data_IF_889595252028
#
_entry.id   IF_889595252028
#
_cell.length_a   1.000
_cell.length_b   1.000
_cell.length_c   1.000
_cell.angle_alpha   90.00
_cell.angle_beta   90.00
_cell.angle_gamma   90.00
#
_symmetry.space_group_name_H-M   'P 1'
#
loop_
_entity.id
_entity.type
_entity.pdbx_description
1 polymer ?
#
# COMPACT_ATOMS: atom_id res chain seq x y z
N UNK A 1 -2.58 11.30 -12.19
CA UNK A 1 -2.15 9.98 -11.47
C UNK A 1 -1.53 9.93 -10.31
N UNK A 2 -1.56 9.10 -8.97
CA UNK A 2 -1.17 9.90 -7.49
C UNK A 2 -0.69 8.68 -7.34
N UNK A 3 0.29 8.61 -6.97
CA UNK A 3 0.59 6.74 -6.57
C UNK A 3 1.48 7.15 -4.91
N UNK A 4 1.28 5.71 -4.50
CA UNK A 4 0.93 6.28 -2.77
C UNK A 4 2.28 4.85 -2.43
N UNK A 5 3.38 5.29 -1.92
CA UNK A 5 4.22 4.05 -1.71
C UNK A 5 3.67 2.83 -0.24
N UNK A 6 4.30 1.80 0.07
CA UNK A 6 4.18 0.91 1.14
C UNK A 6 4.65 1.72 2.67
N UNK A 7 4.74 1.06 3.94
CA UNK A 7 5.24 0.86 4.68
C UNK A 7 6.75 0.90 4.67
N UNK A 8 7.77 2.13 5.17
CA UNK A 8 9.10 2.37 5.25
C UNK A 8 9.67 2.29 3.43
N UNK A 9 9.04 2.52 2.70
CA UNK A 9 8.84 2.86 1.15
C UNK A 9 9.45 4.61 0.94
N UNK A 10 9.16 4.32 -0.33
CA UNK A 10 9.57 5.85 -0.99
C UNK A 10 8.57 6.20 -2.49
N UNK A 11 9.05 7.86 -3.07
CA UNK A 11 8.23 7.69 -4.36
C UNK A 11 8.86 6.85 -5.14
N UNK A 12 10.67 6.84 -5.20
CA UNK A 12 11.57 5.72 -5.96
C UNK A 12 10.47 4.72 -5.86
N UNK A 13 9.65 4.48 -5.57
CA UNK A 13 9.61 2.49 -5.61
C UNK A 13 8.42 2.89 -7.12
N UNK A 14 8.37 3.83 -7.60
CA UNK A 14 6.70 3.70 -8.72
C UNK A 14 8.03 4.49 -9.96
N UNK A 15 9.04 4.48 -9.87
CA UNK A 15 9.84 5.25 -11.16
C UNK A 15 9.63 4.28 -12.55
N UNK A 16 9.12 3.63 -12.24
CA UNK A 16 9.14 2.52 -13.89
C UNK A 16 7.72 3.41 -14.45
N UNK A 17 6.47 3.25 -13.49
CA UNK A 17 5.39 4.24 -13.56
C UNK A 17 5.20 5.65 -14.04
N UNK A 18 6.08 6.35 -13.10
CA UNK A 18 6.27 8.03 -13.48
C UNK A 18 7.14 8.16 -14.28
N UNK A 19 7.74 7.41 -15.21
CA UNK A 19 8.62 7.09 -16.23
C UNK A 19 7.64 6.98 -17.46
N UNK A 20 7.33 6.24 -17.51
CA UNK A 20 6.17 6.40 -18.32
C UNK A 20 4.45 7.00 -18.30
N UNK A 21 3.93 7.45 -17.22
CA UNK A 21 2.79 7.81 -17.01
C UNK A 21 3.11 9.73 -17.40
N UNK A 22 4.38 10.27 -16.95
CA UNK A 22 4.54 11.72 -16.80
C UNK A 22 4.95 11.91 -18.22
N UNK A 23 4.80 10.93 -19.47
CA UNK A 23 4.82 11.51 -20.96
C UNK A 23 3.43 11.78 -21.43
N UNK A 24 2.44 11.68 -20.86
CA UNK A 24 0.86 12.02 -21.44
C UNK A 24 -0.22 12.45 -20.11
N UNK A 25 0.31 12.01 -18.66
CA UNK A 25 -0.66 13.07 -17.80
C UNK A 25 0.10 13.62 -17.01
N UNK A 26 -0.53 14.11 -16.14
CA UNK A 26 0.44 15.12 -14.51
C UNK A 26 0.27 13.94 -13.58
N UNK A 27 1.56 13.26 -13.37
CA UNK A 27 1.51 12.87 -12.43
C UNK A 27 2.53 13.00 -10.84
N UNK A 28 2.02 12.62 -9.96
CA UNK A 28 2.46 12.67 -8.39
C UNK A 28 2.94 11.47 -7.74
N UNK A 29 4.12 11.46 -7.83
CA UNK A 29 4.68 10.33 -6.76
C UNK A 29 4.80 10.65 -5.37
N UNK A 30 4.08 10.48 -4.03
CA UNK A 30 4.21 11.80 -2.81
C UNK A 30 5.08 10.23 -1.91
N UNK A 31 5.92 11.12 -1.31
CA UNK A 31 6.86 10.76 0.04
C UNK A 31 5.69 10.78 1.13
N UNK A 32 4.97 10.12 1.96
CA UNK A 32 4.07 10.05 3.06
C UNK A 32 4.96 10.64 4.40
N UNK A 33 4.60 11.29 5.16
CA UNK A 33 5.13 12.18 6.35
C UNK A 33 5.99 10.92 7.00
N UNK A 34 7.52 11.29 7.39
CA UNK A 34 8.40 10.45 7.96
C UNK A 34 9.36 9.65 6.85
N UNK A 35 8.75 9.75 5.90
CA UNK A 35 9.49 9.02 4.60
C UNK A 35 10.02 9.38 3.83
N UNK A 36 11.16 8.88 2.74
CA UNK A 36 12.05 9.56 1.61
C UNK A 36 12.24 11.20 2.30
N UNK A 37 11.88 12.09 1.45
CA UNK A 37 12.06 13.57 1.58
C UNK A 37 11.34 14.40 2.47
N UNK A 38 10.12 13.47 2.86
CA UNK A 38 8.70 14.24 3.54
C UNK A 38 9.21 14.65 5.07
N UNK A 39 9.45 15.32 5.85
CA UNK A 39 9.98 15.43 7.41
C UNK A 39 8.35 14.59 8.06
N UNK A 40 8.72 14.11 9.10
CA UNK A 40 7.59 13.99 10.17
C UNK A 40 7.97 13.78 11.48
N UNK A 41 6.85 13.86 12.43
CA UNK A 41 7.40 13.22 13.79
C UNK A 41 6.33 11.66 14.08
N UNK A 42 6.25 10.84 14.73
CA UNK A 42 6.05 9.32 14.89
C UNK A 42 4.67 9.56 15.13
N UNK A 43 4.00 10.99 16.22
CA UNK A 43 2.64 11.12 16.50
C UNK A 43 2.06 11.34 15.47
N UNK A 44 2.77 12.03 14.14
CA UNK A 44 1.99 12.20 12.93
C UNK A 44 1.60 11.14 11.76
N UNK A 45 2.21 9.94 12.50
CA UNK A 45 2.77 8.69 11.88
C UNK A 45 1.53 7.66 12.01
N UNK A 46 0.25 7.95 11.02
CA UNK A 46 -0.93 7.03 11.04
C UNK A 46 -1.26 7.05 9.78
N UNK A 47 -2.41 5.97 9.25
CA UNK A 47 -3.08 6.15 8.20
C UNK A 47 -4.04 6.54 8.15
N UNK A 48 -4.82 7.40 8.95
CA UNK A 48 -5.60 8.15 9.18
C UNK A 48 -5.23 9.53 8.58
N UNK A 49 -4.03 9.82 9.69
CA UNK A 49 -3.62 10.91 8.95
C UNK A 49 -2.56 11.39 7.62
N UNK A 50 -2.22 9.84 6.93
CA UNK A 50 -1.74 9.94 6.18
C UNK A 50 -2.67 9.76 4.53
N UNK A 51 -4.09 9.07 5.27
CA UNK A 51 -5.26 9.28 4.24
C UNK A 51 -5.76 11.11 3.90
N UNK A 52 -5.91 11.54 5.11
CA UNK A 52 -5.87 13.39 5.04
C UNK A 52 -4.92 13.95 4.07
N UNK A 53 -3.32 13.58 4.24
CA UNK A 53 -2.40 14.23 3.35
C UNK A 53 -2.27 13.99 1.87
N UNK A 54 -3.11 12.96 1.48
CA UNK A 54 -3.15 12.48 0.10
C UNK A 54 -4.95 13.25 -0.38
N UNK A 55 -5.77 13.03 0.88
CA UNK A 55 -7.18 13.90 0.63
C UNK A 55 -6.50 15.61 0.40
N UNK A 56 -6.03 16.12 0.92
CA UNK A 56 -5.67 17.38 0.73
C UNK A 56 -4.76 17.42 -0.67
N UNK A 57 -4.06 16.52 -0.90
CA UNK A 57 -3.38 16.76 -2.25
C UNK A 57 -4.33 16.57 -3.07
N UNK A 58 -5.47 15.70 -3.12
CA UNK A 58 -5.98 15.90 -4.10
C UNK A 58 -6.96 17.20 -4.20
N UNK A 59 -6.92 17.71 -3.74
CA UNK A 59 -7.91 19.04 -3.43
C UNK A 59 -7.49 20.20 -4.36
N UNK A 60 -5.89 19.97 -4.32
CA UNK A 60 -5.14 20.76 -5.25
C UNK A 60 -5.08 20.13 -6.97
N UNK A 61 -5.40 19.45 -6.79
CA UNK A 61 -5.69 19.17 -8.61
C UNK A 61 -6.54 19.53 -8.84
N UNK A 62 -6.52 19.93 -10.58
CA UNK A 62 -7.56 20.49 -11.22
C UNK A 62 -8.43 19.53 -11.39
N UNK A 63 -8.52 17.97 -11.78
CA UNK A 63 -9.35 17.00 -11.93
C UNK A 63 -8.94 15.54 -11.48
N UNK A 64 -10.47 15.16 -11.08
CA UNK A 64 -10.15 13.51 -10.55
C UNK A 64 -9.39 12.94 -10.72
N UNK A 65 -7.93 12.37 -9.72
CA UNK A 65 -6.89 11.85 -10.08
C UNK A 65 -7.54 10.26 -9.90
N UNK A 66 -6.76 9.33 -11.11
CA UNK A 66 -6.20 7.89 -10.65
C UNK A 66 -5.60 7.69 -9.46
N UNK A 67 -6.16 7.12 -8.12
CA UNK A 67 -5.11 7.18 -7.07
C UNK A 67 -4.83 5.27 -7.04
N UNK A 68 -3.38 5.46 -6.89
CA UNK A 68 -3.13 4.25 -6.72
C UNK A 68 -1.89 3.90 -5.62
N UNK A 69 -2.70 2.93 -4.43
CA UNK A 69 -1.61 2.01 -3.46
C UNK A 69 -1.07 1.39 -3.48
N UNK A 70 0.23 1.39 -2.80
CA UNK A 70 1.19 -0.11 -2.61
C UNK A 70 0.80 -0.40 -1.37
N UNK A 71 0.76 -1.81 -1.18
CA UNK A 71 0.53 -2.36 0.47
C UNK A 71 -0.02 -1.21 1.44
N UNK A 72 0.92 -0.74 2.38
CA UNK A 72 0.66 0.01 3.02
C UNK A 72 -0.17 0.87 2.73
N UNK A 73 -0.07 1.82 1.09
CA UNK A 73 -0.54 2.17 0.64
C UNK A 73 -2.12 2.26 0.18
N UNK A 74 -2.27 1.17 -0.24
CA UNK A 74 -3.97 0.69 -0.38
C UNK A 74 -4.61 1.12 0.87
N UNK A 75 -4.46 0.94 2.36
CA UNK A 75 -4.96 1.98 3.22
C UNK A 75 -5.07 3.06 3.29
N UNK A 76 -3.61 3.68 2.72
CA UNK A 76 -3.61 4.94 2.83
C UNK A 76 -4.90 5.76 1.48
N UNK A 77 -5.05 5.16 0.25
CA UNK A 77 -5.73 5.70 -1.05
C UNK A 77 -7.43 4.87 -0.45
N UNK A 78 -7.31 4.16 0.21
CA UNK A 78 -8.77 3.70 0.68
C UNK A 78 -9.69 5.13 1.81
N UNK A 79 -8.62 5.54 2.59
CA UNK A 79 -8.98 6.84 3.52
C UNK A 79 -8.82 7.46 3.49
N UNK A 80 -8.01 8.27 2.01
CA UNK A 80 -8.10 9.28 1.24
C UNK A 80 -8.94 9.38 0.40
N UNK A 81 -9.60 8.21 -0.02
CA UNK A 81 -11.46 8.79 -1.14
C UNK A 81 -12.13 8.28 -0.18
N UNK A 82 -12.08 8.00 1.15
CA UNK A 82 -13.61 8.47 2.46
C UNK A 82 -13.16 9.90 2.21
N UNK A 83 -12.67 10.69 2.51
CA UNK A 83 -12.72 11.92 2.50
C UNK A 83 -12.37 13.14 1.92
N UNK A 84 -12.23 12.73 0.21
CA UNK A 84 -12.43 13.31 -0.70
C UNK A 84 -12.85 12.45 -2.29
N UNK A 85 -14.09 11.56 -1.69
CA UNK A 85 -14.75 10.32 -2.79
C UNK A 85 -14.65 11.44 -4.67
N UNK A 86 -15.05 12.53 -4.25
CA UNK A 86 -15.48 13.78 -5.65
C UNK A 86 -13.90 13.91 -6.75
N UNK A 87 -12.99 13.68 -6.00
CA UNK A 87 -11.67 13.46 -6.19
C UNK A 87 -10.91 12.95 -6.78
N UNK A 88 -11.83 11.63 -6.78
CA UNK A 88 -11.20 10.12 -7.27
C UNK A 88 -11.55 9.46 -8.03
N UNK A 89 -11.05 9.17 -9.50
CA UNK A 89 -11.34 9.10 -10.49
C UNK A 89 -11.73 7.26 -10.70
N UNK A 90 -10.35 6.73 -10.08
CA UNK A 90 -10.55 5.52 -9.87
C UNK A 90 -9.83 5.10 -9.03
N UNK A 91 -9.31 3.24 -8.29
CA UNK A 91 -8.59 3.33 -7.28
C UNK A 91 -7.97 1.91 -7.71
N UNK A 92 -6.01 1.99 -7.71
CA UNK A 92 -5.69 0.92 -8.06
C UNK A 92 -5.19 0.57 -6.39
N UNK A 93 -5.39 -0.96 -6.03
CA UNK A 93 -4.83 -1.49 -4.93
C UNK A 93 -3.63 -2.75 -5.60
N UNK A 94 -2.59 -1.98 -5.48
CA UNK A 94 -0.73 -2.91 -5.33
C UNK A 94 -0.66 -3.88 -4.15
N UNK A 95 -0.93 -4.83 -4.65
CA UNK A 95 -0.48 -5.78 -3.35
C UNK A 95 -1.00 -5.73 -1.91
N UNK A 96 -2.85 -5.41 -1.89
CA UNK A 96 -3.09 -4.88 -0.61
C UNK A 96 -2.97 -6.02 0.15
N UNK A 97 -3.33 -5.64 2.10
CA UNK A 97 -3.49 -6.96 2.29
C UNK A 97 -4.45 -6.11 3.91
N UNK A 98 -4.57 -7.43 4.35
CA UNK A 98 -5.39 -7.32 6.23
C UNK A 98 -5.08 -8.01 7.23
N UNK A 99 -4.13 -7.22 7.93
CA UNK A 99 -2.76 -7.53 8.85
C UNK A 99 -4.23 -8.23 10.06
N UNK A 100 -5.16 -7.50 10.68
CA UNK A 100 -5.49 -7.51 11.90
C UNK A 100 -7.35 -7.92 11.44
N UNK A 101 -7.86 -7.90 12.76
CA UNK A 101 -9.12 -8.33 12.88
C UNK A 101 -9.79 -7.85 14.29
N UNK A 102 -11.02 -7.84 14.53
CA UNK A 102 -11.63 -7.82 15.68
C UNK A 102 -11.19 -6.82 16.94
N UNK A 103 -11.00 -6.64 18.12
CA UNK A 103 -10.23 -5.35 18.64
C UNK A 103 -8.86 -4.48 18.47
N UNK A 104 -9.51 -3.41 17.65
CA UNK A 104 -7.83 -2.77 17.25
C UNK A 104 -7.07 -2.28 18.66
N UNK A 105 -7.61 -2.00 19.18
CA UNK A 105 -6.04 -1.89 20.29
C UNK A 105 -5.72 -2.85 20.61
N UNK A 106 -5.89 -4.33 20.72
CA UNK A 106 -5.31 -5.42 21.21
C UNK A 106 -4.40 -5.61 19.23
N UNK A 107 -5.35 -5.35 18.24
CA UNK A 107 -4.57 -5.51 17.10
C UNK A 107 -3.28 -4.71 17.07
N UNK A 108 -3.27 -3.45 17.79
CA UNK A 108 -2.10 -2.87 17.52
C UNK A 108 -0.87 -2.97 18.62
N UNK A 109 -1.71 -3.53 20.14
CA UNK A 109 -0.70 -4.18 20.87
C UNK A 109 0.01 -5.05 20.53
N UNK A 110 -0.77 -6.06 19.84
CA UNK A 110 0.50 -7.34 19.46
C UNK A 110 1.29 -6.83 18.18
N UNK A 111 0.89 -5.95 17.70
CA UNK A 111 2.04 -5.30 16.21
C UNK A 111 3.00 -4.81 17.15
N UNK A 112 2.79 -3.91 18.41
CA UNK A 112 3.77 -3.14 19.31
C UNK A 112 4.59 -4.39 19.77
N UNK A 113 4.34 -5.03 20.97
CA UNK A 113 5.03 -6.23 21.78
C UNK A 113 5.93 -6.81 20.29
N UNK A 114 5.29 -7.24 19.15
CA UNK A 114 6.57 -8.22 18.34
C UNK A 114 7.48 -6.79 17.83
N UNK A 115 7.48 -5.39 17.50
CA UNK A 115 8.31 -4.99 17.52
C UNK A 115 9.35 -4.44 18.65
N UNK A 116 8.94 -4.15 19.58
CA UNK A 116 9.31 -4.14 21.13
C UNK A 116 10.40 -5.52 21.59
N UNK A 117 9.64 -6.45 20.82
CA UNK A 117 10.67 -7.78 21.75
C UNK A 117 11.69 -8.13 20.36
N UNK A 118 11.58 -7.58 19.00
CA UNK A 118 12.75 -7.96 18.30
C UNK A 118 13.60 -6.61 18.03
N UNK A 119 12.88 -5.44 18.73
CA UNK A 119 13.89 -4.57 17.82
C UNK A 119 13.23 -4.12 16.72
N UNK A 120 13.27 -2.61 16.29
CA UNK A 120 12.72 -2.26 14.92
C UNK A 120 13.58 -2.73 13.98
N UNK A 121 15.04 -2.56 13.46
CA UNK A 121 15.63 -2.71 12.80
C UNK A 121 15.59 -4.54 12.56
N UNK A 122 16.15 -5.41 13.13
CA UNK A 122 15.88 -7.03 13.21
C UNK A 122 14.19 -7.19 12.57
N UNK A 123 13.44 -6.05 13.10
CA UNK A 123 11.86 -6.90 12.60
C UNK A 123 11.75 -6.14 11.47
N UNK A 124 12.29 -4.93 10.71
CA UNK A 124 12.24 -4.29 9.52
C UNK A 124 12.78 -5.42 8.52
N UNK A 125 14.21 -5.57 8.69
CA UNK A 125 14.88 -6.69 8.46
C UNK A 125 13.99 -8.27 8.22
N UNK A 126 13.54 -8.53 9.14
CA UNK A 126 12.90 -9.97 8.62
C UNK A 126 11.42 -9.78 7.60
N UNK A 127 11.14 -8.99 8.25
CA UNK A 127 9.80 -8.59 7.30
C UNK A 127 9.96 -8.17 6.44
N UNK A 128 10.89 -7.26 5.26
CA UNK A 128 11.53 -6.99 3.86
C UNK A 128 11.77 -7.97 3.54
N UNK A 129 12.36 -9.19 3.90
CA UNK A 129 13.04 -10.28 3.39
C UNK A 129 12.06 -11.19 2.52
N UNK A 130 11.31 -11.33 3.54
CA UNK A 130 9.86 -12.13 3.01
C UNK A 130 9.50 -11.72 2.08
N UNK A 131 8.96 -10.19 1.80
CA UNK A 131 8.50 -10.11 0.49
C UNK A 131 9.03 -9.83 -0.72
N UNK A 132 10.33 -10.42 -1.00
CA UNK A 132 10.63 -10.99 -2.14
C UNK A 132 10.95 -12.03 -2.51
N UNK A 133 10.95 -12.97 -3.53
CA UNK A 133 11.12 -14.29 -3.69
C UNK A 133 12.62 -14.78 -3.82
N UNK A 134 13.23 -13.72 -4.41
CA UNK A 134 15.25 -13.72 -4.04
C UNK A 134 15.20 -12.13 -3.02
N UNK A 135 15.57 -12.15 -2.19
CA UNK A 135 16.40 -11.02 -1.39
C UNK A 135 17.60 -10.56 -1.31
N UNK A 136 18.24 -11.56 -2.71
CA UNK A 136 19.62 -11.07 -2.94
C UNK A 136 19.63 -9.90 -4.04
N UNK A 137 18.59 -9.69 -4.90
CA UNK A 137 18.28 -8.79 -5.94
C UNK A 137 18.90 -7.51 -5.39
N UNK A 138 19.45 -6.74 -6.17
CA UNK A 138 19.89 -5.26 -6.37
C UNK A 138 18.46 -4.09 -5.51
N UNK A 139 17.31 -4.62 -5.89
CA UNK A 139 15.99 -3.64 -5.88
C UNK A 139 16.06 -4.26 -4.62
N UNK A 140 15.86 -5.88 -4.07
CA UNK A 140 15.11 -6.32 -2.81
C UNK A 140 16.18 -5.57 -1.76
N UNK A 141 17.39 -5.48 -2.28
CA UNK A 141 18.40 -5.44 -0.93
C UNK A 141 18.39 -3.73 -0.94
N UNK A 142 18.09 -2.88 -1.44
CA UNK A 142 17.82 -1.63 -1.56
C UNK A 142 16.60 -1.12 -1.01
N UNK A 143 15.83 -1.87 -0.93
CA UNK A 143 14.52 -1.54 -0.16
C UNK A 143 14.63 -2.04 0.83
N UNK A 144 15.40 -3.26 1.31
CA UNK A 144 15.78 -3.60 3.07
C UNK A 144 16.68 -2.92 3.81
N UNK A 145 17.52 -2.22 3.04
CA UNK A 145 18.56 -1.33 3.41
C UNK A 145 17.31 -0.22 3.83
N UNK A 146 16.78 0.37 3.25
CA UNK A 146 16.19 1.69 3.41
C UNK A 146 15.18 1.36 4.58
N UNK A 147 14.42 0.07 4.39
CA UNK A 147 13.60 0.06 5.20
C UNK A 147 14.00 -0.23 7.20
N UNK A 148 15.34 -0.42 6.99
CA UNK A 148 16.07 -0.60 8.24
C UNK A 148 16.17 0.84 8.75
N UNK A 149 16.60 1.76 7.57
CA UNK A 149 16.88 3.28 7.97
C UNK A 149 15.64 4.22 8.49
N UNK A 150 14.77 3.56 8.49
CA UNK A 150 13.10 4.38 8.91
C UNK A 150 13.62 4.66 10.17
N UNK A 151 13.25 5.64 11.19
CA UNK A 151 13.53 5.98 12.50
C UNK A 151 12.89 4.95 13.28
N UNK A 152 12.85 4.16 14.27
CA UNK A 152 12.46 3.15 15.26
C UNK A 152 11.35 3.69 15.55
N UNK A 153 11.42 5.10 16.38
CA UNK A 153 9.72 5.38 16.75
C UNK A 153 8.76 5.40 15.70
N UNK A 154 8.94 5.85 14.63
CA UNK A 154 8.37 5.87 13.55
C UNK A 154 7.82 4.73 12.94
N UNK A 155 8.79 3.37 12.64
CA UNK A 155 8.31 2.13 12.77
C UNK A 155 7.33 1.79 13.58
N UNK A 156 7.70 1.81 15.07
CA UNK A 156 6.65 1.59 16.10
C UNK A 156 5.58 2.74 16.37
N UNK A 157 5.48 3.28 15.70
CA UNK A 157 4.09 3.91 15.74
C UNK A 157 3.24 3.89 14.80
N UNK A 158 3.71 3.38 13.48
CA UNK A 158 2.90 2.96 12.16
C UNK A 158 2.83 1.81 12.30
N UNK A 159 3.59 0.66 12.52
CA UNK A 159 3.08 -0.38 12.00
C UNK A 159 1.98 -0.65 13.07
N UNK A 160 1.95 -0.90 14.45
CA UNK A 160 0.70 -0.58 15.33
C UNK A 160 -0.54 -0.02 14.64
N UNK A 161 -0.12 1.43 14.22
CA UNK A 161 -1.92 2.20 13.42
C UNK A 161 -1.85 1.56 12.72
N UNK A 162 -1.42 0.74 11.33
CA UNK A 162 -2.07 -0.40 10.38
C UNK A 162 -3.02 -1.12 10.75
N UNK A 163 -2.49 -2.02 11.87
CA UNK A 163 -3.02 -2.82 12.44
C UNK A 163 -4.65 -2.34 12.65
N UNK A 164 -4.51 -0.94 13.88
CA UNK A 164 -5.54 -0.47 14.20
C UNK A 164 -6.76 -0.08 13.14
N UNK A 165 -6.15 0.01 12.05
CA UNK A 165 -6.46 0.53 10.86
C UNK A 165 -7.73 -0.49 10.38
N UNK A 166 -6.69 -1.42 10.10
CA UNK A 166 -7.37 -2.75 9.40
C UNK A 166 -8.87 -3.52 10.64
N UNK A 167 -8.43 -3.34 11.51
CA UNK A 167 -9.46 -4.07 12.88
C UNK A 167 -10.42 -2.95 12.42
N UNK A 168 -10.23 -1.85 12.92
CA UNK A 168 -11.48 -0.37 12.58
C UNK A 168 -12.35 0.27 11.55
N UNK A 169 -11.60 0.10 10.11
CA UNK A 169 -11.57 0.94 9.45
C UNK A 169 -11.59 0.56 8.07
N UNK A 170 -11.27 -1.07 7.45
CA UNK A 170 -10.78 -1.11 6.26
C UNK A 170 -12.46 -1.50 5.81
N UNK A 171 -13.03 -2.22 6.48
CA UNK A 171 -14.69 -2.73 6.00
C UNK A 171 -15.68 -1.23 5.65
N UNK A 172 -15.98 -0.44 6.57
CA UNK A 172 -16.44 0.94 6.21
C UNK A 172 -15.33 1.57 4.82
N UNK A 173 -14.23 1.91 4.96
CA UNK A 173 -13.79 2.23 3.97
C UNK A 173 -13.33 1.38 2.45
N UNK A 174 -13.65 0.25 2.19
CA UNK A 174 -14.46 -0.62 0.86
C UNK A 174 -15.35 -0.19 0.35
N UNK A 175 -16.32 -0.39 1.67
CA UNK A 175 -17.97 -0.09 1.42
C UNK A 175 -18.11 1.43 1.08
N UNK A 176 -17.03 2.19 1.32
CA UNK A 176 -17.34 4.07 0.86
C UNK A 176 -16.85 4.14 -1.11
N UNK A 177 -16.21 3.14 -1.32
CA UNK A 177 -15.72 2.76 -2.25
C UNK A 177 -16.88 3.14 -3.78
N UNK A 178 -16.83 4.37 -4.55
CA UNK A 178 -17.66 4.10 -5.74
C UNK A 178 -17.20 4.64 -7.28
N UNK A 179 -16.23 4.57 -7.09
CA UNK A 179 -14.92 4.83 -8.61
C UNK A 179 -14.85 3.22 -8.65
N UNK A 180 -13.78 2.83 -10.26
CA UNK A 180 -14.04 2.17 -10.33
C UNK A 180 -12.42 2.10 -9.89
N UNK A 181 -12.55 0.18 -9.33
CA UNK A 181 -11.34 -0.27 -8.62
C UNK A 181 -10.60 -1.37 -9.15
N UNK A 182 -9.34 -1.75 -9.10
CA UNK A 182 -8.71 -1.98 -9.60
C UNK A 182 -7.61 -3.05 -8.48
N UNK A 183 -7.77 -4.14 -8.39
CA UNK A 183 -6.77 -5.08 -7.45
C UNK A 183 -6.08 -5.71 -8.01
N UNK A 184 -4.49 -5.65 -8.22
CA UNK A 184 -3.55 -6.03 -8.77
C UNK A 184 -2.54 -7.00 -7.48
N UNK A 185 -2.88 -7.97 -7.40
CA UNK A 185 -2.39 -8.66 -6.65
C UNK A 185 -1.56 -10.06 -6.36
N UNK A 186 -0.28 -9.90 -5.85
CA UNK A 186 1.09 -10.93 -6.63
C UNK A 186 0.97 -11.70 -5.15
N UNK A 187 1.21 -11.73 -3.99
CA UNK A 187 0.99 -11.95 -2.86
C UNK A 187 0.04 -12.48 -2.35
N UNK A 188 -0.17 -13.56 -1.16
CA UNK A 188 -0.78 -13.34 0.42
C UNK A 188 -0.16 -13.79 1.50
N UNK A 189 -1.16 -13.23 2.58
CA UNK A 189 -0.46 -13.50 3.85
C UNK A 189 -1.25 -14.61 4.91
N UNK A 190 -0.41 -15.63 5.20
CA UNK A 190 -0.90 -16.29 6.36
C UNK A 190 -1.62 -16.22 7.67
N UNK A 191 -2.24 -16.80 8.46
CA UNK A 191 -2.55 -15.87 9.94
C UNK A 191 -1.61 -15.95 10.31
N UNK A 192 -0.59 -16.37 10.46
CA UNK A 192 0.88 -16.37 11.29
C UNK A 192 1.58 -15.10 10.50
N UNK A 193 1.25 -14.39 9.38
CA UNK A 193 1.86 -13.48 8.66
C UNK A 193 2.96 -13.44 7.61
N UNK A 194 2.77 -15.25 7.00
CA UNK A 194 4.21 -15.32 6.65
C UNK A 194 3.18 -14.94 4.55
N UNK A 195 4.27 -14.40 4.12
CA UNK A 195 3.92 -13.93 2.87
C UNK A 195 4.12 -14.99 1.93
N UNK A 196 3.60 -15.52 0.70
CA UNK A 196 3.92 -16.33 -0.33
C UNK A 196 3.44 -15.65 -1.82
N UNK A 197 4.22 -16.11 -2.42
CA UNK A 197 3.33 -15.40 -4.05
C UNK A 197 2.05 -16.27 -4.17
N UNK A 198 1.49 -16.02 -5.04
CA UNK A 198 0.06 -16.31 -5.27
C UNK A 198 0.12 -17.08 -6.81
N UNK A 199 -0.57 -18.14 -7.08
CA UNK A 199 -0.41 -19.01 -8.23
C UNK A 199 -2.04 -18.27 -9.02
N UNK A 200 -1.85 -18.38 -10.18
CA UNK A 200 -3.12 -18.00 -11.11
C UNK A 200 -4.57 -18.67 -10.58
N UNK A 201 -5.20 -17.56 -10.56
CA UNK A 201 -6.72 -18.05 -10.21
C UNK A 201 -6.76 -18.43 -8.92
N UNK A 202 -5.84 -18.36 -8.02
CA UNK A 202 -5.83 -18.03 -6.57
C UNK A 202 -6.67 -17.05 -5.94
N UNK A 203 -7.47 -17.55 -4.79
CA UNK A 203 -7.86 -15.83 -3.71
C UNK A 203 -7.44 -16.19 -2.30
N UNK A 204 -7.32 -15.27 -1.93
CA UNK A 204 -7.11 -14.79 -0.62
C UNK A 204 -7.88 -14.09 0.45
N UNK A 205 -7.85 -14.04 2.09
CA UNK A 205 -8.75 -13.36 2.99
C UNK A 205 -9.02 -12.04 2.38
N UNK A 206 -8.26 -11.20 1.89
CA UNK A 206 -8.05 -9.80 1.45
C UNK A 206 -8.96 -9.84 0.16
N UNK A 207 -8.73 -10.57 -1.04
CA UNK A 207 -9.60 -10.36 -1.95
C UNK A 207 -10.70 -10.93 -1.92
N UNK A 208 -11.40 -11.92 -0.96
CA UNK A 208 -12.35 -12.55 -0.69
C UNK A 208 -13.64 -11.32 -0.14
N UNK A 209 -12.55 -10.26 1.27
CA UNK A 209 -13.45 -9.28 2.06
C UNK A 209 -13.29 -7.88 1.10
N UNK A 210 -12.42 -8.01 -0.37
CA UNK A 210 -12.67 -6.45 -1.17
C UNK A 210 -13.32 -7.19 -2.21
N UNK A 211 -13.93 -8.49 -2.73
CA UNK A 211 -14.66 -8.51 -3.61
C UNK A 211 -16.42 -8.35 -2.93
N UNK A 212 -16.79 -8.97 -1.25
CA UNK A 212 -17.52 -8.69 -0.50
C UNK A 212 -18.07 -7.09 -0.45
N UNK A 213 -17.01 -6.32 -0.35
CA UNK A 213 -17.75 -4.65 -0.21
C UNK A 213 -17.58 -4.16 -1.47
N UNK A 214 -16.60 -4.68 -2.98
CA UNK A 214 -16.55 -3.85 -3.97
C UNK A 214 -17.11 -4.89 -4.74
N UNK A 215 -17.99 -5.58 -5.02
CA UNK A 215 -18.37 -6.75 -6.07
C UNK A 215 -18.03 -6.44 -7.73
N UNK A 216 -18.10 -5.30 -7.84
CA UNK A 216 -17.58 -4.51 -9.02
C UNK A 216 -16.06 -4.56 -9.66
N UNK A 217 -15.26 -4.70 -8.48
CA UNK A 217 -13.87 -4.64 -8.57
C UNK A 217 -13.13 -5.86 -9.57
N UNK A 218 -12.28 -5.36 -10.59
CA UNK A 218 -10.90 -5.61 -11.35
C UNK A 218 -10.37 -6.29 -10.39
N UNK A 219 -10.02 -7.87 -10.42
CA UNK A 219 -9.04 -8.47 -10.07
C UNK A 219 -7.94 -9.19 -10.91
N UNK A 220 -6.69 -8.78 -10.22
CA UNK A 220 -5.51 -9.56 -11.28
C UNK A 220 -4.44 -9.84 -10.73
N UNK A 221 -4.19 -11.27 -10.31
CA UNK A 221 -3.38 -12.06 -10.03
C UNK A 221 -2.51 -11.72 -10.76
N UNK A 222 -0.74 -11.79 -10.63
CA UNK A 222 0.29 -11.67 -10.91
C UNK A 222 1.43 -12.50 -10.41
N UNK A 223 1.06 -14.14 -10.82
CA UNK A 223 1.82 -14.96 -10.01
C UNK A 223 2.99 -15.18 -10.35
N UNK A 224 3.74 -15.69 -9.14
CA UNK A 224 5.67 -15.74 -9.55
C UNK A 224 6.28 -14.79 -8.93
N UNK A 225 5.35 -13.84 -8.41
CA UNK A 225 6.29 -12.20 -8.14
C UNK A 225 6.07 -12.37 -6.61
N UNK A 226 6.62 -11.26 -5.92
CA UNK A 226 6.85 -10.99 -4.62
C UNK A 226 6.02 -9.98 -3.95
N UNK A 227 6.17 -9.42 -3.05
CA UNK A 227 5.58 -7.98 -2.48
C UNK A 227 5.39 -6.59 -3.49
N UNK A 228 6.46 -6.63 -4.47
CA UNK A 228 6.68 -5.33 -4.95
C UNK A 228 6.08 -5.86 -6.62
N UNK A 229 5.31 -5.87 -6.96
CA UNK A 229 5.27 -6.05 -9.04
C UNK A 229 5.01 -4.86 -9.23
N UNK A 230 5.21 -3.82 -8.96
CA UNK A 230 5.10 -2.77 -9.77
C UNK A 230 6.96 -2.26 -9.41
N UNK A 231 7.85 -3.02 -9.23
CA UNK A 231 9.46 -3.12 -9.35
C UNK A 231 9.54 -4.49 -9.97
N UNK A 232 9.09 -5.67 -9.66
CA UNK A 232 9.73 -6.87 -10.23
C UNK A 232 9.01 -7.12 -11.46
N UNK A 233 7.63 -6.41 -12.28
CA UNK A 233 6.82 -6.51 -12.70
C UNK A 233 6.33 -5.33 -13.56
N UNK A 234 7.32 -4.30 -13.79
CA UNK A 234 6.79 -2.88 -14.01
C UNK A 234 5.79 -3.05 -15.20
N UNK A 235 6.43 -3.73 -16.37
CA UNK A 235 6.16 -3.47 -17.90
C UNK A 235 4.35 -4.32 -17.49
N UNK A 236 4.16 -5.53 -17.00
CA UNK A 236 3.03 -5.53 -16.42
C UNK A 236 1.97 -5.11 -15.62
N UNK A 237 2.29 -4.17 -14.62
CA UNK A 237 1.53 -3.52 -14.17
C UNK A 237 1.09 -2.18 -14.62
N UNK A 238 2.01 -1.28 -15.35
CA UNK A 238 1.82 0.16 -16.69
C UNK A 238 0.76 -0.67 -17.97
N UNK A 239 0.35 -1.80 -18.26
CA UNK A 239 -0.20 -2.34 -19.09
C UNK A 239 -1.34 -2.46 -18.78
N UNK A 240 -1.45 -2.97 -17.21
CA UNK A 240 -2.80 -2.78 -16.49
C UNK A 240 -3.54 -1.77 -15.99
N UNK A 241 -2.23 -0.70 -15.46
CA UNK A 241 -2.66 0.80 -14.88
C UNK A 241 -3.64 1.31 -16.34
N UNK A 242 -2.79 1.10 -17.89
CA UNK A 242 -2.92 2.15 -18.73
C UNK A 242 -4.43 1.42 -19.43
N UNK A 243 -4.94 -0.21 -19.09
CA UNK A 243 -5.88 -0.17 -19.48
C UNK A 243 -7.37 -0.02 -18.93
N UNK A 244 -6.55 0.42 -17.30
CA UNK A 244 -7.50 0.89 -16.33
C UNK A 244 -8.17 2.13 -15.85
N UNK A 245 -7.33 2.81 -16.26
CA UNK A 245 -6.84 4.05 -16.30
C UNK A 245 -8.41 5.01 -17.38
N UNK A 246 -8.96 6.06 -16.95
CA UNK A 246 -10.33 6.38 -17.58
C UNK A 246 -9.52 7.00 -18.85
N UNK A 247 -10.13 6.67 -20.04
CA UNK A 247 -9.42 7.64 -21.63
C UNK A 247 -10.30 9.28 -21.37
N UNK A 248 -8.93 10.07 -21.05
CA UNK A 248 -9.54 10.96 -21.23
C UNK A 248 -10.28 11.78 -22.44
#
# INVERSE_FOLDING_TARGET
MVFVHGFACAHEDWQAQTDLFSKTNQVVACDLRAHGRTPGAPGDCSIERYGADVAELLGTLRSPAVLTGHSMGCRVVLEANRLAPKKVAAIVLVDGSRMASGDPHQAADAMRAAIEFAGFEAFADALFRQMFLDASTPDALRIIERAKRLPSEVGAALFPSMARWDASRVVTALAAVRSPLLAIQSTTMSPERKRSSMHAGQTSPWLDLLRAHVPAARVEILPGLGHFPQIEAAERVNVLLSEFAPKN
#
